data_IF_713395882053
#
_entry.id   IF_713395882053
#
_cell.length_a   1.000
_cell.length_b   1.000
_cell.length_c   1.000
_cell.angle_alpha   90.00
_cell.angle_beta   90.00
_cell.angle_gamma   90.00
#
_symmetry.space_group_name_H-M   'P 1'
#
loop_
_entity.id
_entity.type
_entity.pdbx_description
1 polymer ?
#
# COMPACT_ATOMS: atom_id res chain seq x y z
N UNK A 1 -17.72 -60.24 -33.38
CA UNK A 1 -17.09 -59.91 -34.34
C UNK A 1 -17.72 -58.12 -33.26
N UNK A 2 -17.41 -58.10 -31.78
CA UNK A 2 -17.82 -57.40 -31.01
C UNK A 2 -16.35 -56.23 -30.59
N UNK A 3 -15.26 -56.95 -30.66
CA UNK A 3 -13.83 -56.00 -29.96
C UNK A 3 -12.89 -54.88 -31.05
N UNK A 4 -13.26 -55.21 -32.23
CA UNK A 4 -12.78 -53.92 -33.07
C UNK A 4 -13.34 -52.58 -32.99
N UNK A 5 -14.70 -52.54 -32.86
CA UNK A 5 -15.54 -51.46 -32.67
C UNK A 5 -15.32 -50.66 -31.44
N UNK A 6 -14.98 -51.55 -30.21
CA UNK A 6 -14.57 -50.56 -29.10
C UNK A 6 -13.25 -50.29 -28.82
N UNK A 7 -12.23 -50.78 -29.58
CA UNK A 7 -10.75 -50.41 -29.84
C UNK A 7 -10.71 -49.24 -30.65
N UNK A 8 -11.20 -48.92 -31.58
CA UNK A 8 -11.43 -47.76 -32.54
C UNK A 8 -12.47 -46.77 -32.19
N UNK A 9 -13.12 -46.79 -31.26
CA UNK A 9 -13.71 -45.50 -30.29
C UNK A 9 -12.56 -45.29 -29.44
N UNK A 10 -12.07 -46.27 -28.49
CA UNK A 10 -11.42 -45.40 -27.54
C UNK A 10 -10.12 -45.04 -28.29
N UNK A 11 -9.33 -45.54 -29.05
CA UNK A 11 -8.19 -44.72 -30.30
C UNK A 11 -8.49 -43.83 -30.48
N UNK A 12 -10.39 -43.46 -31.26
CA UNK A 12 -10.37 -42.15 -31.41
C UNK A 12 -10.96 -40.96 -30.41
N UNK A 13 -11.28 -41.39 -29.00
CA UNK A 13 -11.08 -40.78 -27.85
C UNK A 13 -9.94 -40.03 -27.57
N UNK A 14 -8.87 -41.42 -27.48
CA UNK A 14 -7.64 -40.63 -26.81
C UNK A 14 -7.24 -39.65 -28.05
N UNK A 15 -7.07 -40.05 -29.12
CA UNK A 15 -6.54 -38.80 -30.51
C UNK A 15 -7.17 -37.78 -30.28
N UNK A 16 -8.89 -37.74 -30.26
CA UNK A 16 -9.58 -36.46 -29.55
C UNK A 16 -9.17 -35.52 -28.46
N UNK A 17 -9.39 -36.03 -27.83
CA UNK A 17 -8.21 -35.68 -26.16
C UNK A 17 -7.25 -35.26 -26.07
N UNK A 18 -6.40 -36.30 -27.02
CA UNK A 18 -4.85 -35.39 -27.18
C UNK A 18 -4.86 -34.31 -28.52
N UNK A 19 -5.33 -34.15 -28.84
CA UNK A 19 -5.63 -33.17 -30.31
C UNK A 19 -6.33 -31.93 -29.37
N UNK A 20 -7.37 -32.19 -28.28
CA UNK A 20 -7.24 -30.78 -27.73
C UNK A 20 -6.91 -30.45 -26.68
N UNK A 21 -5.79 -31.10 -26.45
CA UNK A 21 -4.35 -30.58 -25.44
C UNK A 21 -3.43 -29.86 -26.35
N UNK A 22 -3.08 -30.40 -27.64
CA UNK A 22 -2.53 -29.34 -28.50
C UNK A 22 -2.98 -28.36 -29.45
N UNK A 23 -4.05 -28.26 -29.29
CA UNK A 23 -5.32 -27.51 -30.17
C UNK A 23 -5.19 -26.02 -29.88
N UNK A 24 -4.30 -25.51 -28.34
CA UNK A 24 -4.29 -24.20 -28.04
C UNK A 24 -3.38 -23.81 -26.85
N UNK A 25 -2.40 -23.85 -26.59
CA UNK A 25 -1.12 -23.00 -25.83
C UNK A 25 -1.18 -22.00 -25.72
N UNK A 26 -1.15 -21.09 -27.11
CA UNK A 26 -2.07 -19.65 -27.58
C UNK A 26 -3.07 -19.30 -26.31
N UNK A 27 -4.08 -20.18 -26.32
CA UNK A 27 -5.12 -19.89 -24.92
C UNK A 27 -4.52 -19.60 -23.75
N UNK A 28 -4.01 -21.02 -23.46
CA UNK A 28 -3.38 -20.73 -22.25
C UNK A 28 -2.66 -19.48 -21.66
N UNK A 29 -1.83 -19.00 -22.32
CA UNK A 29 -0.50 -18.17 -22.57
C UNK A 29 -1.26 -17.19 -22.57
N UNK A 30 -2.42 -16.93 -23.02
CA UNK A 30 -3.25 -15.56 -23.31
C UNK A 30 -4.05 -15.15 -22.02
N UNK A 31 -4.26 -16.40 -21.45
CA UNK A 31 -5.16 -16.76 -20.17
C UNK A 31 -4.15 -16.49 -18.96
N UNK A 32 -2.83 -16.82 -18.75
CA UNK A 32 -1.49 -16.64 -18.23
C UNK A 32 -0.99 -14.74 -18.03
N UNK A 33 -1.28 -14.66 -19.01
CA UNK A 33 -0.63 -13.05 -19.55
C UNK A 33 -1.93 -12.11 -18.90
N UNK A 34 -3.35 -12.33 -18.73
CA UNK A 34 -4.50 -12.04 -18.43
C UNK A 34 -4.06 -12.58 -17.00
N UNK A 35 -4.01 -13.24 -16.26
CA UNK A 35 -4.03 -13.34 -14.95
C UNK A 35 -2.58 -12.27 -14.73
N UNK A 36 -1.42 -12.20 -15.18
CA UNK A 36 0.24 -11.22 -14.82
C UNK A 36 -0.73 -10.21 -14.80
N UNK A 37 -1.51 -9.45 -15.79
CA UNK A 37 -1.90 -8.07 -16.15
C UNK A 37 -2.99 -7.60 -14.36
N UNK A 38 -4.07 -8.62 -14.51
CA UNK A 38 -4.48 -8.57 -13.54
C UNK A 38 -3.95 -8.31 -11.90
N UNK A 39 -2.92 -9.27 -11.86
CA UNK A 39 -2.15 -9.50 -10.68
C UNK A 39 -1.30 -7.96 -10.83
N UNK A 40 -0.77 -7.78 -11.07
CA UNK A 40 -0.02 -6.26 -10.97
C UNK A 40 -1.07 -5.04 -11.30
N UNK A 41 -2.00 -5.43 -11.40
CA UNK A 41 -3.50 -4.19 -11.14
C UNK A 41 -3.18 -3.91 -9.86
N UNK A 42 -3.81 -5.34 -9.42
CA UNK A 42 -4.00 -5.80 -7.81
C UNK A 42 -3.07 -5.30 -7.05
N UNK A 43 -1.48 -5.13 -7.23
CA UNK A 43 -0.57 -4.79 -6.57
C UNK A 43 -0.17 -3.55 -6.39
N UNK A 44 -0.52 -2.70 -7.82
CA UNK A 44 -0.50 -1.00 -7.53
C UNK A 44 -1.79 -0.33 -7.46
N UNK A 45 -2.85 -0.99 -7.28
CA UNK A 45 -3.80 -0.92 -5.76
C UNK A 45 -3.63 -1.24 -4.79
N UNK A 46 -3.54 -1.90 -4.55
CA UNK A 46 -2.64 -2.27 -3.02
C UNK A 46 -1.91 -0.84 -2.36
N UNK A 47 -0.52 -0.50 -3.31
CA UNK A 47 0.31 0.02 -2.86
C UNK A 47 -0.26 1.48 -3.00
N UNK A 48 -1.37 1.90 -3.80
CA UNK A 48 -2.02 3.39 -3.72
C UNK A 48 -2.30 3.45 -2.38
N UNK A 49 -3.28 2.61 -1.92
CA UNK A 49 -4.36 2.44 -1.10
C UNK A 49 -3.62 2.36 0.77
N UNK A 50 -2.22 2.00 0.38
CA UNK A 50 -1.21 1.75 1.60
C UNK A 50 -0.80 3.39 2.00
N UNK A 51 -0.86 3.96 0.68
CA UNK A 51 -0.52 5.50 0.68
C UNK A 51 -1.26 6.52 1.28
N UNK A 52 -2.49 6.05 0.18
CA UNK A 52 -3.37 6.59 0.86
C UNK A 52 -3.88 6.93 2.44
N UNK A 53 -4.01 5.61 2.91
CA UNK A 53 -4.20 5.11 3.99
C UNK A 53 -2.93 5.79 5.24
N UNK A 54 -1.87 5.72 4.75
CA UNK A 54 -0.71 6.38 5.30
C UNK A 54 -1.27 7.91 5.89
N UNK A 55 -1.35 8.66 4.55
CA UNK A 55 -1.90 10.41 4.46
C UNK A 55 -3.19 10.24 4.95
N UNK A 56 -3.83 9.51 5.73
CA UNK A 56 -5.38 9.66 6.26
C UNK A 56 -6.19 9.78 4.89
N UNK A 57 -6.49 9.13 3.86
CA UNK A 57 -7.15 9.76 2.86
C UNK A 57 -8.07 8.76 2.24
N UNK A 58 -9.14 9.44 1.62
CA UNK A 58 -9.34 8.02 1.27
C UNK A 58 -8.98 7.03 0.27
N UNK A 59 -9.42 6.19 0.37
CA UNK A 59 -9.07 5.02 -0.86
C UNK A 59 -9.83 5.26 -2.41
N UNK A 60 -8.85 4.91 -3.53
CA UNK A 60 -9.40 5.79 -4.99
C UNK A 60 -10.27 4.17 -4.72
N UNK A 61 -11.64 4.38 -5.14
CA UNK A 61 -12.74 3.44 -5.53
C UNK A 61 -12.30 2.34 -7.08
N UNK A 62 -12.29 1.56 -7.05
CA UNK A 62 -12.47 0.84 -8.29
C UNK A 62 -13.91 -0.22 -8.54
N UNK A 63 -14.01 -0.55 -9.53
CA UNK A 63 -15.14 -1.31 -10.45
C UNK A 63 -14.46 -2.62 -10.27
N UNK A 64 -13.19 -2.98 -10.21
CA UNK A 64 -12.31 -4.40 -11.08
C UNK A 64 -12.67 -4.88 -12.15
N UNK A 65 -13.30 -3.54 -13.32
CA UNK A 65 -13.66 -4.38 -14.32
C UNK A 65 -12.27 -5.04 -15.22
N UNK A 66 -11.17 -4.43 -14.84
CA UNK A 66 -9.99 -5.61 -15.59
C UNK A 66 -10.73 -7.06 -15.09
N UNK A 67 -10.95 -7.29 -14.28
CA UNK A 67 -11.74 -9.12 -13.94
C UNK A 67 -12.68 -9.34 -15.23
N UNK A 68 -13.42 -8.87 -15.61
CA UNK A 68 -14.00 -8.80 -16.43
C UNK A 68 -14.23 -8.37 -17.79
N UNK A 69 -13.40 -7.54 -18.01
CA UNK A 69 -12.42 -6.62 -19.62
C UNK A 69 -12.30 -8.00 -20.37
N UNK A 70 -13.11 -8.22 -21.38
CA UNK A 70 -12.24 -8.88 -22.56
C UNK A 70 -11.20 -8.73 -23.38
N UNK A 71 -11.16 -7.26 -23.61
CA UNK A 71 -10.00 -6.15 -24.78
C UNK A 71 -8.93 -6.95 -23.70
N UNK A 72 -7.96 -7.38 -24.45
CA UNK A 72 -6.16 -6.71 -23.63
C UNK A 72 -5.89 -5.24 -23.82
N UNK A 73 -5.94 -5.05 -24.70
CA UNK A 73 -5.54 -3.09 -24.28
C UNK A 73 -6.11 -1.95 -23.04
N UNK A 74 -7.47 -3.13 -22.97
CA UNK A 74 -8.30 -1.91 -22.14
C UNK A 74 -7.47 -2.58 -20.62
N UNK A 75 -7.05 -3.86 -20.43
CA UNK A 75 -6.13 -4.05 -19.27
C UNK A 75 -4.90 -3.29 -19.14
N UNK A 76 -4.31 -2.93 -20.89
CA UNK A 76 -2.93 -2.73 -20.58
C UNK A 76 -3.15 -1.20 -19.92
N UNK A 77 -4.16 -0.65 -20.23
CA UNK A 77 -4.95 0.87 -20.01
C UNK A 77 -4.74 1.03 -18.56
N UNK A 78 -5.69 0.12 -17.62
CA UNK A 78 -5.79 0.02 -16.53
C UNK A 78 -4.47 -0.22 -15.59
N UNK A 79 -3.77 -0.78 -16.26
CA UNK A 79 -2.53 -1.24 -15.50
C UNK A 79 -1.67 0.19 -15.77
N UNK A 80 -1.35 0.67 -16.86
CA UNK A 80 -0.67 2.05 -16.86
C UNK A 80 -1.51 2.83 -16.06
N UNK A 81 -2.73 3.14 -15.96
CA UNK A 81 -3.66 3.53 -14.51
C UNK A 81 -3.04 3.76 -13.49
N UNK A 82 -3.56 2.35 -12.96
CA UNK A 82 -2.79 2.10 -11.73
C UNK A 82 -1.73 2.08 -11.24
N UNK A 83 -0.53 2.21 -12.07
CA UNK A 83 1.28 2.54 -12.14
C UNK A 83 1.00 3.87 -11.68
N UNK A 84 0.34 5.09 -12.28
CA UNK A 84 0.69 6.37 -12.57
C UNK A 84 -0.06 6.69 -11.16
N UNK A 85 -1.13 6.36 -10.27
CA UNK A 85 -2.11 6.29 -9.35
C UNK A 85 -0.56 6.24 -8.35
N UNK A 86 -0.02 4.77 -8.48
CA UNK A 86 0.61 4.63 -7.47
C UNK A 86 1.50 5.19 -6.86
N UNK A 87 2.27 5.52 -8.32
CA UNK A 87 3.85 6.49 -7.84
C UNK A 87 3.07 8.20 -7.86
N UNK A 88 1.98 8.71 -8.17
CA UNK A 88 1.74 9.56 -7.58
C UNK A 88 1.31 9.73 -5.99
N UNK A 89 0.94 8.74 -5.60
CA UNK A 89 0.40 8.80 -4.14
C UNK A 89 1.90 8.44 -3.08
N UNK A 90 2.71 7.13 -4.08
CA UNK A 90 4.22 7.66 -3.39
C UNK A 90 4.81 8.83 -3.33
N UNK A 91 4.95 9.51 -3.89
CA UNK A 91 4.87 10.65 -4.39
C UNK A 91 4.71 11.82 -3.78
N UNK A 92 3.57 11.76 -3.25
CA UNK A 92 2.92 12.47 -1.91
C UNK A 92 2.61 11.88 -0.69
N UNK A 93 3.00 10.93 -0.45
CA UNK A 93 2.90 10.35 0.75
C UNK A 93 4.87 10.18 1.30
N UNK A 94 5.84 10.87 0.71
CA UNK A 94 7.24 10.77 0.92
C UNK A 94 7.76 12.33 1.43
N UNK A 95 6.34 13.02 0.53
CA UNK A 95 6.20 14.93 1.33
C UNK A 95 5.12 15.44 1.80
N UNK A 96 5.60 15.13 2.82
CA UNK A 96 4.53 15.20 4.21
C UNK A 96 4.40 16.75 4.23
N UNK A 97 3.03 17.35 4.39
CA UNK A 97 3.51 18.98 5.01
C UNK A 97 3.87 19.22 6.24
N UNK A 98 4.23 20.63 6.15
CA UNK A 98 5.08 20.89 7.55
C UNK A 98 6.53 19.95 7.79
N UNK A 99 6.81 19.16 6.35
CA UNK A 99 8.47 18.50 7.05
C UNK A 99 9.35 18.95 7.37
N UNK A 100 9.68 20.12 7.10
CA UNK A 100 10.37 20.76 8.10
C UNK A 100 10.39 21.37 9.42
N UNK A 101 9.18 21.43 9.87
CA UNK A 101 8.85 21.70 10.79
C UNK A 101 8.74 20.75 11.44
N UNK A 102 8.32 19.49 11.01
CA UNK A 102 8.48 17.98 12.15
C UNK A 102 9.79 18.15 11.76
N UNK A 103 10.82 18.21 11.60
CA UNK A 103 12.24 17.65 11.39
C UNK A 103 12.84 18.58 12.30
N UNK A 104 12.08 19.96 12.47
CA UNK A 104 12.58 20.76 13.71
C UNK A 104 12.61 20.39 14.97
N UNK A 105 11.38 20.04 14.92
CA UNK A 105 10.56 19.29 16.38
C UNK A 105 11.33 17.99 17.16
N UNK A 106 11.48 16.95 15.74
CA UNK A 106 12.50 15.87 15.82
C UNK A 106 13.81 16.11 16.52
N UNK A 107 14.28 17.47 15.98
CA UNK A 107 15.50 17.80 16.63
C UNK A 107 15.57 17.74 17.98
N UNK A 108 14.83 18.69 18.20
CA UNK A 108 14.46 19.08 20.10
C UNK A 108 13.64 17.78 20.98
N UNK A 109 13.21 17.19 20.20
CA UNK A 109 12.04 15.86 21.09
C UNK A 109 13.06 14.71 20.93
N UNK A 110 13.51 14.60 19.91
CA UNK A 110 13.93 12.83 19.87
C UNK A 110 15.51 12.89 21.17
N UNK A 111 16.17 11.33 21.36
CA UNK A 111 17.34 11.49 22.00
C UNK A 111 18.17 11.41 20.91
N UNK A 112 19.70 11.92 21.38
CA UNK A 112 20.19 12.21 20.46
C UNK A 112 20.70 11.08 19.59
N UNK A 113 21.02 9.81 20.75
CA UNK A 113 21.42 8.64 20.07
C UNK A 113 20.52 7.26 19.61
N UNK A 114 19.37 7.85 19.74
CA UNK A 114 18.27 7.02 19.15
C UNK A 114 17.46 7.43 18.21
N UNK A 115 17.49 8.85 18.08
CA UNK A 115 16.73 9.70 16.82
C UNK A 115 15.10 8.87 16.68
N UNK A 116 15.06 8.81 15.54
CA UNK A 116 13.70 7.93 15.04
C UNK A 116 12.56 7.14 15.78
N UNK A 117 13.63 6.01 16.63
CA UNK A 117 13.45 5.13 17.26
C UNK A 117 13.42 5.87 19.27
N UNK A 118 13.74 6.67 19.12
CA UNK A 118 13.48 7.24 20.72
C UNK A 118 12.47 6.62 21.91
N UNK A 119 12.71 5.86 22.86
CA UNK A 119 12.16 4.50 23.49
C UNK A 119 12.61 5.28 24.71
N UNK A 120 12.55 6.16 25.69
CA UNK A 120 13.86 6.53 27.02
C UNK A 120 12.81 6.32 28.37
N UNK A 121 11.37 5.77 28.10
CA UNK A 121 10.35 5.01 29.26
C UNK A 121 10.26 6.04 30.11
N UNK A 122 9.79 7.22 29.35
CA UNK A 122 9.22 8.47 29.66
C UNK A 122 8.14 8.84 29.26
N UNK A 123 6.73 7.63 28.66
CA UNK A 123 5.39 7.27 28.22
C UNK A 123 5.82 7.88 26.96
N UNK A 124 6.32 8.58 26.46
CA UNK A 124 6.48 8.58 24.95
C UNK A 124 7.25 8.03 24.34
N UNK A 125 6.66 8.39 22.94
CA UNK A 125 7.77 6.97 21.77
C UNK A 125 7.79 7.73 20.19
N UNK A 126 8.95 7.82 20.26
CA UNK A 126 9.71 7.99 18.99
C UNK A 126 9.59 9.32 18.70
N UNK A 127 11.00 9.52 17.66
CA UNK A 127 11.39 10.93 17.41
C UNK A 127 10.83 12.26 17.63
N UNK A 128 9.46 12.06 17.57
CA UNK A 128 8.23 13.23 17.99
C UNK A 128 7.47 13.08 19.37
N UNK A 129 8.24 12.26 20.00
CA UNK A 129 7.46 11.95 21.41
C UNK A 129 6.58 11.74 21.43
N UNK A 130 5.81 10.83 20.74
CA UNK A 130 3.84 10.36 20.65
C UNK A 130 3.70 10.04 21.90
N UNK A 131 3.09 10.40 22.63
CA UNK A 131 2.18 9.86 23.51
C UNK A 131 1.22 8.51 22.85
N UNK A 132 1.05 7.74 23.85
CA UNK A 132 0.13 6.76 23.46
C UNK A 132 -1.73 6.83 23.26
N UNK A 133 -2.24 7.60 23.65
CA UNK A 133 -3.57 8.62 23.13
C UNK A 133 -3.54 9.42 21.99
N UNK A 134 -2.42 10.12 21.18
CA UNK A 134 -2.16 10.58 20.22
C UNK A 134 -2.06 9.64 19.26
N UNK A 135 -0.62 8.64 19.73
CA UNK A 135 -0.82 7.32 18.77
C UNK A 135 -2.40 6.51 18.49
N UNK A 136 -3.38 6.92 19.78
CA UNK A 136 -4.18 5.90 19.40
C UNK A 136 -5.38 6.75 18.04
N UNK A 137 -5.73 7.83 18.94
CA UNK A 137 -6.58 9.00 17.74
C UNK A 137 -5.84 8.81 16.35
N UNK A 138 -4.44 9.28 16.04
CA UNK A 138 -4.37 9.42 14.84
C UNK A 138 -3.13 8.55 13.80
N UNK A 139 -3.00 7.80 14.97
CA UNK A 139 -2.25 6.26 14.38
C UNK A 139 -2.64 4.95 14.42
N UNK A 140 -3.98 4.80 14.71
CA UNK A 140 -4.45 2.99 15.67
C UNK A 140 -3.64 1.91 14.66
N UNK A 141 -3.53 2.16 13.50
CA UNK A 141 -3.52 1.24 12.63
C UNK A 141 -1.89 1.02 12.41
N UNK A 142 -0.92 1.93 12.69
CA UNK A 142 0.17 1.75 13.15
C UNK A 142 0.29 1.07 14.27
N UNK A 143 0.01 1.15 15.34
CA UNK A 143 -0.32 0.84 16.42
C UNK A 143 -0.65 -0.14 16.57
N UNK A 144 -1.32 -0.77 16.15
CA UNK A 144 -1.85 -2.27 16.01
C UNK A 144 -0.53 -3.45 15.31
N UNK A 145 -0.27 -2.93 14.31
CA UNK A 145 0.35 -3.18 13.22
C UNK A 145 1.82 -3.47 14.07
N UNK A 146 2.24 -2.18 14.56
CA UNK A 146 3.35 -2.57 14.75
C UNK A 146 3.74 -2.23 16.27
N UNK A 147 3.18 -1.99 16.67
CA UNK A 147 3.45 -1.15 18.08
C UNK A 147 3.70 0.56 18.33
N UNK A 148 4.27 1.15 18.99
CA UNK A 148 4.48 2.37 19.61
C UNK A 148 5.37 3.31 18.50
N UNK A 149 5.32 4.64 18.46
CA UNK A 149 6.08 5.47 17.57
C UNK A 149 7.08 5.11 17.17
N UNK A 150 8.39 4.75 18.49
CA UNK A 150 9.76 4.22 18.10
C UNK A 150 9.73 3.21 17.35
N UNK A 151 8.76 1.98 16.62
CA UNK A 151 9.07 1.54 15.50
C UNK A 151 8.60 1.86 14.18
N UNK A 152 7.91 3.21 13.96
CA UNK A 152 7.57 3.56 13.13
C UNK A 152 8.38 4.15 12.48
N UNK A 153 8.34 4.37 10.92
CA UNK A 153 9.11 4.87 10.01
C UNK A 153 9.21 6.53 10.05
N UNK A 154 10.01 7.37 9.83
CA UNK A 154 10.45 8.61 9.79
C UNK A 154 8.85 9.53 9.52
N UNK A 155 8.60 8.86 8.24
CA UNK A 155 7.68 9.27 7.65
C UNK A 155 6.05 8.53 8.23
N UNK A 156 5.75 7.67 8.54
CA UNK A 156 5.02 7.54 9.50
C UNK A 156 4.57 8.10 10.56
N UNK A 157 5.85 8.66 11.44
CA UNK A 157 5.56 9.20 12.22
C UNK A 157 5.20 10.97 12.23
N UNK A 158 5.77 11.37 10.51
CA UNK A 158 5.25 12.10 10.54
C UNK A 158 3.58 12.63 9.98
N UNK A 159 3.59 11.50 9.03
CA UNK A 159 2.05 11.51 8.62
C UNK A 159 0.90 11.54 10.43
N UNK A 160 1.59 10.45 10.94
CA UNK A 160 0.22 10.48 11.81
C UNK A 160 0.33 11.74 13.02
N UNK A 161 1.67 12.52 13.38
CA UNK A 161 1.91 13.91 13.11
C UNK A 161 1.35 15.40 12.48
N UNK A 162 0.85 14.83 11.26
CA UNK A 162 0.28 15.68 10.18
C UNK A 162 -1.54 15.57 10.05
N UNK A 163 -1.79 13.93 10.66
CA UNK A 163 -2.85 14.22 10.79
C UNK A 163 -3.46 14.77 12.66
N UNK A 164 -2.55 14.67 13.10
CA UNK A 164 -3.46 15.44 14.07
C UNK A 164 -3.22 17.12 14.52
N UNK A 165 -2.20 17.70 13.43
CA UNK A 165 -1.85 18.94 12.98
C UNK A 165 -3.49 19.54 11.82
N UNK A 166 -3.95 18.50 11.30
CA UNK A 166 -5.44 18.94 10.44
C UNK A 166 -6.62 18.59 11.10
N UNK A 167 -6.63 17.92 12.23
CA UNK A 167 -7.75 18.02 13.11
C UNK A 167 -7.75 19.15 13.91
N UNK A 168 -7.30 20.12 13.51
CA UNK A 168 -7.20 21.11 14.68
C UNK A 168 -6.34 21.54 15.26
N UNK A 169 -5.57 20.73 16.05
CA UNK A 169 -4.51 20.49 16.92
C UNK A 169 -3.35 21.05 17.08
N UNK A 170 -2.94 21.78 15.48
CA UNK A 170 -1.70 22.09 15.06
C UNK A 170 -0.81 21.84 15.26
N UNK A 171 0.31 22.31 15.83
CA UNK A 171 1.58 22.34 16.65
C UNK A 171 1.59 22.14 18.32
N UNK A 172 0.08 22.13 18.89
CA UNK A 172 0.21 22.44 20.02
C UNK A 172 0.40 21.17 20.83
N UNK A 173 0.11 20.03 20.27
CA UNK A 173 1.16 18.93 21.08
C UNK A 173 2.48 19.03 21.32
N UNK A 174 2.75 19.93 20.73
CA UNK A 174 4.68 20.21 21.13
C UNK A 174 4.97 21.67 21.77
N UNK A 175 4.16 21.98 22.51
CA UNK A 175 4.23 23.71 22.46
C UNK A 175 5.51 24.44 22.58
N UNK A 176 6.15 23.79 23.32
CA UNK A 176 7.71 24.47 23.66
C UNK A 176 8.36 24.54 22.62
N UNK A 177 8.21 23.02 21.72
CA UNK A 177 9.85 23.12 21.16
C UNK A 177 8.89 23.88 19.43
N UNK A 178 7.52 23.60 19.19
CA UNK A 178 6.89 24.16 18.24
C UNK A 178 7.26 26.14 18.46
N UNK A 179 7.24 26.49 19.49
CA UNK A 179 7.47 27.91 19.48
C UNK A 179 8.74 27.96 19.13
N UNK A 180 9.97 26.81 19.97
CA UNK A 180 11.13 26.91 19.40
C UNK A 180 11.55 27.15 17.52
N UNK A 181 10.43 26.35 17.23
CA UNK A 181 10.43 25.72 15.86
C UNK A 181 10.27 27.04 15.04
N UNK A 182 9.53 28.29 16.01
CA UNK A 182 8.74 29.38 15.10
C UNK A 182 7.41 28.81 14.31
N UNK A 183 6.48 27.87 14.95
CA UNK A 183 5.73 27.48 14.04
C UNK A 183 4.44 27.76 14.97
N UNK A 184 4.27 28.34 15.97
CA UNK A 184 3.27 28.83 16.83
C UNK A 184 3.72 30.09 17.67
#
# INVERSE_FOLDING_TARGET
>A
MTNLSLRLLVLVGVLVLAAAALVNPRLADARSNRADVVAKIDDFRIETWRWQSLMGKPRTPTAYSERRARSAAYRAWLLDLWRKRAALAERRAANPPHRSGWLCIHRYERHPGQGWSTRTGNGFYGGLQMDISLQRAYGNELLRTKGTADRWSPLEQMWVAERAHRSGRGFYPWPNTARYCGLI
#
